data_IF_666742470632
#
_entry.id   IF_666742470632
#
_cell.length_a   1.000
_cell.length_b   1.000
_cell.length_c   1.000
_cell.angle_alpha   90.00
_cell.angle_beta   90.00
_cell.angle_gamma   90.00
#
_symmetry.space_group_name_H-M   'P 1'
#
loop_
_entity.id
_entity.type
_entity.pdbx_description
1 polymer ?
#
# COMPACT_ATOMS: atom_id res chain seq x y z
N UNK A 1 -15.76 16.52 -16.95
CA UNK A 1 -14.63 17.87 -16.13
C UNK A 1 -14.12 16.89 -15.10
N UNK A 2 -12.78 16.94 -15.44
CA UNK A 2 -11.94 15.84 -14.58
C UNK A 2 -11.52 16.57 -13.63
N UNK A 3 -11.97 16.45 -12.65
CA UNK A 3 -11.09 17.36 -10.87
C UNK A 3 -9.91 16.83 -10.72
N UNK A 4 -8.97 17.65 -11.58
CA UNK A 4 -7.56 17.24 -10.53
C UNK A 4 -7.53 17.64 -9.61
N UNK A 5 -7.53 16.21 -9.17
CA UNK A 5 -7.12 16.48 -7.79
C UNK A 5 -5.67 16.86 -7.21
N UNK A 6 -5.14 18.33 -7.10
CA UNK A 6 -4.36 18.69 -6.85
C UNK A 6 -4.15 18.46 -5.63
N UNK A 7 -4.67 17.91 -4.69
CA UNK A 7 -4.23 17.31 -3.29
C UNK A 7 -3.65 15.45 -2.97
N UNK A 8 -1.89 15.47 -2.39
CA UNK A 8 -1.20 14.36 -2.95
C UNK A 8 -1.08 14.14 -1.33
N UNK A 9 -1.17 12.64 -1.36
CA UNK A 9 -0.20 12.20 -0.23
C UNK A 9 1.07 11.33 -0.61
N UNK A 10 2.39 11.06 0.29
CA UNK A 10 3.37 9.78 -0.49
C UNK A 10 3.30 8.80 0.02
N UNK A 11 3.61 8.00 -0.23
CA UNK A 11 3.68 6.54 -0.06
C UNK A 11 5.23 5.40 -0.34
N UNK A 12 5.21 5.24 0.48
CA UNK A 12 6.76 4.20 0.47
C UNK A 12 6.15 2.96 0.52
N UNK A 13 6.56 1.69 -0.12
CA UNK A 13 6.28 0.21 0.81
C UNK A 13 7.73 -0.02 1.07
N UNK A 14 7.72 -0.43 2.21
CA UNK A 14 8.88 -0.96 2.31
C UNK A 14 8.79 -2.37 2.94
N UNK A 15 9.84 -3.41 2.28
CA UNK A 15 9.71 -4.73 2.32
C UNK A 15 10.67 -5.88 2.92
N UNK A 16 10.37 -6.57 3.48
CA UNK A 16 11.50 -6.72 4.35
C UNK A 16 10.81 -8.82 4.50
N UNK A 17 11.40 -9.30 4.81
CA UNK A 17 10.76 -11.13 5.23
C UNK A 17 10.28 -10.86 6.78
N UNK A 18 9.48 -12.20 6.73
CA UNK A 18 8.84 -12.14 8.22
C UNK A 18 9.06 -11.83 9.34
N UNK A 19 10.31 -12.04 9.62
CA UNK A 19 11.23 -11.65 11.08
C UNK A 19 11.76 -10.54 11.28
N UNK A 20 11.26 -9.42 9.84
CA UNK A 20 11.86 -8.06 10.24
C UNK A 20 13.26 -7.88 9.53
N UNK A 21 14.10 -9.24 9.46
CA UNK A 21 15.58 -9.10 9.53
C UNK A 21 16.17 -8.17 7.97
N UNK A 22 15.69 -8.85 7.30
CA UNK A 22 15.81 -8.46 5.81
C UNK A 22 15.36 -7.61 4.55
N UNK A 23 15.87 -6.96 4.20
CA UNK A 23 15.17 -5.80 3.72
C UNK A 23 15.36 -6.99 2.09
N UNK A 24 14.22 -6.83 1.32
CA UNK A 24 13.99 -7.49 -0.06
C UNK A 24 13.70 -6.50 -1.73
N UNK A 25 15.09 -6.65 -2.01
CA UNK A 25 15.13 -5.99 -3.22
C UNK A 25 14.19 -6.89 -4.07
N UNK A 26 14.26 -5.50 -5.28
CA UNK A 26 12.91 -6.18 -6.70
C UNK A 26 11.91 -6.67 -6.34
N UNK A 27 11.62 -6.41 -5.22
CA UNK A 27 9.92 -7.57 -4.54
C UNK A 27 9.03 -6.04 -5.72
N UNK A 28 7.91 -6.97 -6.34
CA UNK A 28 7.04 -6.43 -7.09
C UNK A 28 5.60 -5.59 -6.44
N UNK A 29 5.97 -4.44 -6.52
CA UNK A 29 5.24 -3.91 -5.89
C UNK A 29 3.64 -3.10 -6.63
N UNK A 30 1.96 -3.37 -6.75
CA UNK A 30 1.39 -3.16 -7.14
C UNK A 30 0.57 -2.28 -6.43
N UNK A 31 -0.02 -0.94 -6.99
CA UNK A 31 -0.87 0.08 -6.29
C UNK A 31 -2.22 0.13 -6.93
N UNK A 32 -3.00 -0.63 -6.31
CA UNK A 32 -4.25 -0.27 -7.30
C UNK A 32 -5.60 0.69 -5.99
N UNK A 33 -6.51 1.21 -6.59
CA UNK A 33 -7.55 2.09 -5.73
C UNK A 33 -8.83 1.06 -6.51
N UNK A 34 -9.48 0.90 -4.76
CA UNK A 34 -11.04 0.68 -4.97
C UNK A 34 -11.90 2.08 -5.43
N UNK A 35 -12.35 1.90 -6.89
CA UNK A 35 -13.62 2.55 -7.38
C UNK A 35 -14.54 1.94 -7.17
N UNK A 36 -15.80 2.94 -7.71
CA UNK A 36 -16.82 2.17 -6.94
C UNK A 36 -17.03 1.15 -7.97
N UNK A 37 -16.33 0.95 -9.45
CA UNK A 37 -16.41 0.32 -10.41
C UNK A 37 -15.38 -0.97 -10.46
N UNK A 38 -15.12 -0.84 -9.36
CA UNK A 38 -13.42 -2.38 -9.06
C UNK A 38 -12.31 -1.71 -8.73
N UNK A 39 -11.36 -2.41 -8.53
CA UNK A 39 -10.17 -2.25 -8.37
C UNK A 39 -9.39 -1.62 -9.68
N UNK A 40 -9.08 -0.30 -9.33
CA UNK A 40 -8.18 0.11 -10.60
C UNK A 40 -6.81 0.12 -10.19
N UNK A 41 -5.55 -0.05 -11.37
CA UNK A 41 -4.27 -0.56 -11.26
C UNK A 41 -4.23 0.95 -11.31
N UNK A 42 -3.19 1.46 -9.91
CA UNK A 42 -2.63 3.13 -10.03
C UNK A 42 -0.84 3.15 -10.57
N UNK A 43 -0.61 2.48 -9.90
CA UNK A 43 0.76 1.92 -10.43
C UNK A 43 1.82 0.36 -10.11
N UNK A 44 2.65 0.55 -10.53
CA UNK A 44 3.35 -0.77 -10.42
C UNK A 44 4.75 -0.21 -10.18
N UNK A 45 5.55 -0.13 -9.12
CA UNK A 45 7.00 -0.41 -8.74
C UNK A 45 7.75 -1.21 -8.19
N UNK A 46 9.35 -1.30 -8.16
CA UNK A 46 9.73 -2.24 -7.77
C UNK A 46 10.85 -1.90 -6.32
N UNK A 47 11.13 -2.68 -5.45
CA UNK A 47 11.95 -2.10 -4.21
C UNK A 47 13.49 -1.98 -4.76
N UNK A 48 13.87 -1.20 -4.00
CA UNK A 48 14.94 -0.77 -4.46
C UNK A 48 15.92 -2.11 -3.12
N UNK A 49 17.49 -1.97 -2.92
CA UNK A 49 18.90 -2.69 -1.83
C UNK A 49 17.88 -3.00 -0.81
N UNK A 50 17.48 -1.48 0.01
CA UNK A 50 16.76 -1.08 1.27
C UNK A 50 16.18 -1.20 1.52
N UNK A 51 14.83 -2.71 0.06
CA UNK A 51 13.84 -2.88 0.57
C UNK A 51 12.42 -1.80 0.58
N UNK A 52 12.92 -1.01 -0.25
CA UNK A 52 12.03 0.30 -0.53
C UNK A 52 11.57 0.98 -1.82
N UNK A 53 10.58 0.84 -1.87
CA UNK A 53 10.30 1.50 -3.28
C UNK A 53 10.19 3.20 -3.18
N UNK A 54 10.63 3.63 -4.50
CA UNK A 54 10.68 5.57 -4.68
C UNK A 54 9.00 5.66 -4.01
N UNK A 55 9.87 7.17 -3.41
CA UNK A 55 8.27 7.46 -3.04
C UNK A 55 7.07 7.59 -4.11
N UNK A 56 5.91 7.86 -4.03
CA UNK A 56 5.37 7.83 -4.85
C UNK A 56 4.37 8.65 -4.62
N UNK A 57 3.84 9.72 -4.97
CA UNK A 57 2.58 10.38 -5.25
C UNK A 57 1.03 10.34 -5.58
N UNK A 58 0.78 9.96 -4.35
CA UNK A 58 -0.58 9.66 -4.98
C UNK A 58 -2.34 10.27 -4.28
N UNK A 59 -3.42 10.36 -5.07
CA UNK A 59 -4.53 11.45 -4.94
C UNK A 59 -4.91 11.39 -3.34
N UNK A 60 -5.24 12.50 -2.12
CA UNK A 60 -5.80 12.75 -1.45
C UNK A 60 -7.09 13.23 -1.46
N UNK A 61 -7.46 13.77 -0.62
CA UNK A 61 -8.71 14.47 -0.54
C UNK A 61 -8.29 15.47 0.55
N UNK A 62 -8.64 17.15 0.14
CA UNK A 62 -7.76 17.71 1.02
C UNK A 62 -7.83 17.81 2.42
N UNK A 63 -7.01 18.30 3.29
CA UNK A 63 -7.01 18.57 4.50
C UNK A 63 -8.49 18.76 5.35
N UNK A 64 -8.38 20.13 4.92
CA UNK A 64 -9.55 21.32 5.57
C UNK A 64 -10.96 20.41 5.93
N UNK A 65 -11.31 19.13 5.34
CA UNK A 65 -12.27 18.68 5.97
C UNK A 65 -12.42 17.94 7.23
N UNK A 66 -11.20 17.95 7.87
CA UNK A 66 -11.11 17.31 9.50
C UNK A 66 -12.33 18.07 10.48
N UNK A 67 -12.84 18.66 9.89
CA UNK A 67 -13.29 19.55 11.69
C UNK A 67 -14.63 19.07 11.65
N UNK A 68 -15.48 18.23 10.54
CA UNK A 68 -17.05 17.77 10.76
C UNK A 68 -16.75 16.51 10.82
N UNK A 69 -17.00 15.47 12.37
CA UNK A 69 -17.43 14.27 12.57
C UNK A 69 -17.90 13.50 12.02
N UNK A 70 -19.03 13.77 11.00
CA UNK A 70 -19.74 13.36 10.31
C UNK A 70 -19.61 12.60 8.67
N UNK A 71 -18.59 13.37 8.65
CA UNK A 71 -17.79 13.47 7.12
C UNK A 71 -16.01 12.65 7.40
N UNK A 72 -16.29 11.41 8.09
CA UNK A 72 -14.89 10.33 8.03
C UNK A 72 -14.49 10.14 7.07
N UNK A 73 -15.24 10.13 5.82
CA UNK A 73 -14.72 9.46 4.56
C UNK A 73 -13.86 10.48 3.67
N UNK A 74 -14.25 11.87 4.24
CA UNK A 74 -13.46 12.52 3.51
C UNK A 74 -12.20 13.15 3.84
N UNK A 75 -11.45 12.73 4.80
CA UNK A 75 -9.82 12.74 5.40
C UNK A 75 -8.66 11.98 4.65
N UNK A 76 -8.87 10.61 4.23
CA UNK A 76 -7.92 10.49 3.00
C UNK A 76 -8.70 9.53 2.02
N UNK A 77 -7.54 9.19 1.15
CA UNK A 77 -7.81 7.53 0.17
C UNK A 77 -7.39 6.55 0.59
N UNK A 78 -8.40 5.41 0.55
CA UNK A 78 -7.66 4.08 0.68
C UNK A 78 -6.93 3.46 -0.95
N UNK A 79 -6.00 2.70 -0.58
CA UNK A 79 -5.30 1.89 -1.43
C UNK A 79 -5.20 0.86 -1.41
N UNK A 80 -5.18 -0.06 -2.30
CA UNK A 80 -4.33 -1.90 -1.90
C UNK A 80 -3.29 -2.06 -2.76
N UNK A 81 -2.23 -2.61 -1.48
CA UNK A 81 -0.76 -2.70 -1.89
C UNK A 81 -0.72 -3.79 -2.08
N UNK A 82 -0.02 -4.40 -3.49
CA UNK A 82 -0.42 -5.96 -3.23
C UNK A 82 1.93 -6.12 -3.63
N UNK A 83 1.66 -7.26 -3.14
CA UNK A 83 3.72 -7.49 -2.88
C UNK A 83 3.76 -8.94 -3.65
N UNK A 84 4.39 -8.75 -4.82
CA UNK A 84 4.80 -10.46 -5.12
C UNK A 84 6.61 -10.70 -4.97
N UNK A 85 6.78 -11.42 -4.34
CA UNK A 85 8.22 -11.78 -4.81
C UNK A 85 8.31 -13.52 -4.69
N UNK A 86 9.22 -13.75 -6.08
CA UNK A 86 9.66 -15.02 -5.82
C UNK A 86 10.32 -16.16 -5.19
N UNK A 87 9.75 -17.34 -4.71
CA UNK A 87 10.00 -17.78 -3.03
C UNK A 87 9.37 -17.26 -2.21
N UNK A 88 8.07 -16.35 -1.74
CA UNK A 88 7.23 -15.78 -1.00
C UNK A 88 6.20 -15.66 -1.46
N UNK A 89 5.04 -16.05 -0.36
CA UNK A 89 3.76 -15.74 -0.59
C UNK A 89 3.07 -14.45 -0.97
N UNK A 90 2.37 -13.77 -1.92
CA UNK A 90 1.97 -12.59 -2.50
C UNK A 90 1.32 -12.10 -0.73
N UNK A 91 1.32 -10.86 -0.72
CA UNK A 91 1.11 -10.24 0.67
C UNK A 91 0.45 -9.31 -0.32
N UNK A 92 -0.52 -8.60 0.49
CA UNK A 92 -1.98 -7.70 0.13
C UNK A 92 -2.26 -6.83 1.48
N UNK A 93 -1.58 -5.53 1.63
CA UNK A 93 -2.73 -4.76 2.74
C UNK A 93 -3.67 -4.32 1.86
N UNK A 94 -4.88 -4.34 2.63
CA UNK A 94 -5.93 -3.81 2.13
C UNK A 94 -6.37 -2.33 2.81
N UNK A 95 -7.01 -1.26 1.74
CA UNK A 95 -7.32 0.02 2.50
C UNK A 95 -6.52 0.79 3.12
N UNK A 96 -5.20 0.94 2.78
CA UNK A 96 -4.08 1.61 3.46
C UNK A 96 -4.52 3.37 3.28
N UNK A 97 -4.71 3.96 4.32
CA UNK A 97 -4.94 5.45 4.29
C UNK A 97 -3.71 6.09 3.53
N UNK A 98 -3.85 7.52 2.89
CA UNK A 98 -3.35 8.22 2.33
C UNK A 98 -3.94 9.46 2.57
N UNK A 99 -3.05 10.49 3.28
CA UNK A 99 -3.40 11.87 3.99
C UNK A 99 -2.68 12.64 3.14
N UNK A 100 -3.29 13.81 2.68
CA UNK A 100 -2.55 14.65 2.09
C UNK A 100 -1.70 15.47 2.58
N UNK A 101 -0.49 15.66 1.79
CA UNK A 101 1.05 16.16 2.50
C UNK A 101 2.03 15.10 3.58
N UNK A 102 1.92 14.24 3.82
CA UNK A 102 2.03 13.11 4.89
C UNK A 102 2.96 12.41 3.90
N UNK A 103 3.59 11.73 4.28
CA UNK A 103 4.71 10.53 3.72
C UNK A 103 4.27 9.29 4.78
N UNK A 104 3.45 8.54 4.10
CA UNK A 104 2.99 6.92 4.72
C UNK A 104 4.18 5.82 4.20
N UNK A 105 4.68 5.36 5.34
CA UNK A 105 5.92 4.78 5.08
C UNK A 105 4.75 2.94 5.47
N UNK A 106 4.70 2.23 4.26
CA UNK A 106 3.72 0.52 4.20
C UNK A 106 4.35 -0.26 4.60
N UNK A 107 4.99 -1.21 5.94
CA UNK A 107 5.77 -2.24 6.06
C UNK A 107 4.73 -3.22 5.40
N UNK A 108 5.55 -4.05 4.49
CA UNK A 108 5.34 -5.23 3.78
C UNK A 108 6.25 -6.65 4.28
N UNK A 109 5.97 -7.09 5.19
CA UNK A 109 6.39 -8.51 5.91
C UNK A 109 5.64 -9.59 4.80
N UNK A 110 6.79 -10.16 3.87
CA UNK A 110 7.01 -11.22 3.04
C UNK A 110 6.95 -12.48 3.90
N UNK A 111 6.26 -13.42 3.63
CA UNK A 111 6.65 -15.29 4.30
C UNK A 111 7.04 -16.05 3.38
N UNK A 112 8.33 -16.84 3.65
CA UNK A 112 8.37 -17.40 2.62
C UNK A 112 7.59 -18.79 2.34
N UNK A 113 7.91 -18.89 1.19
CA UNK A 113 7.16 -20.59 0.93
C UNK A 113 7.78 -21.82 0.86
N UNK A 114 7.05 -22.65 1.42
CA UNK A 114 7.80 -24.02 2.00
C UNK A 114 8.23 -24.62 0.36
N UNK A 115 9.70 -25.50 1.03
CA UNK A 115 10.57 -25.39 -0.52
C UNK A 115 9.93 -26.93 -0.91
N UNK A 116 8.95 -27.13 -0.60
CA UNK A 116 7.53 -28.15 -1.50
C UNK A 116 6.23 -27.19 -2.30
N UNK A 117 6.06 -26.31 -2.17
CA UNK A 117 4.93 -25.81 -2.22
C UNK A 117 5.62 -24.93 -3.91
N UNK A 118 4.35 -24.82 -4.90
CA UNK A 118 4.15 -24.09 -6.11
C UNK A 118 3.51 -22.40 -5.62
N UNK A 119 4.05 -21.74 -6.58
CA UNK A 119 3.28 -20.51 -6.55
C UNK A 119 1.55 -20.74 -6.58
N UNK A 120 1.31 -19.64 -5.60
CA UNK A 120 -0.50 -19.40 -5.83
C UNK A 120 -0.82 -18.79 -4.32
N UNK A 121 -0.62 -19.22 -3.46
CA UNK A 121 -1.70 -18.49 -2.51
C UNK A 121 -0.88 -17.33 -1.85
N UNK A 122 -1.73 -16.79 -1.40
CA UNK A 122 -1.99 -15.02 -0.66
C UNK A 122 -2.40 -14.91 0.62
N UNK A 123 -1.63 -13.93 1.14
CA UNK A 123 -1.64 -13.20 2.56
C UNK A 123 -2.13 -12.44 2.27
N UNK A 124 -3.58 -12.41 3.15
CA UNK A 124 -4.09 -10.55 2.82
C UNK A 124 -4.22 -9.97 4.44
N UNK A 125 -3.15 -9.03 4.87
CA UNK A 125 -3.41 -8.53 5.78
C UNK A 125 -4.61 -6.77 5.83
N UNK A 126 -5.60 -7.07 6.52
CA UNK A 126 -6.29 -6.14 7.15
C UNK A 126 -5.78 -4.74 7.40
N UNK A 127 -5.27 -3.75 6.87
CA UNK A 127 -4.64 -2.48 7.72
C UNK A 127 -5.87 -1.91 9.11
N UNK A 128 -6.29 -2.54 9.96
CA UNK A 128 -7.15 -2.32 11.13
C UNK A 128 -6.40 -0.91 11.88
N UNK A 129 -6.56 0.27 11.43
CA UNK A 129 -6.15 1.38 12.14
C UNK A 129 -5.98 0.78 13.90
N UNK A 130 -4.67 1.40 14.06
CA UNK A 130 -4.50 1.43 15.78
C UNK A 130 -5.76 1.82 16.61
N UNK A 131 -6.38 1.44 17.28
CA UNK A 131 -7.64 1.52 18.72
C UNK A 131 -6.92 2.36 19.47
N UNK A 132 -6.81 3.48 19.09
CA UNK A 132 -6.12 4.81 20.15
C UNK A 132 -7.34 4.45 21.41
#
# INVERSE_FOLDING_TARGET
MAETNTHTGALTVQVYTADGALPLANANVLITSNSGSGEELVRVLKTDRSGKTTPISLAAPPAVNSLDPENSNARFYRYNIRVDYPGYYTTENLNVPIFEGQTSIQPVAMIPLPADEERGKRITAVETEPNL
#
